data_IF_102255735075
#
_entry.id   IF_102255735075
#
_cell.length_a   1.000
_cell.length_b   1.000
_cell.length_c   1.000
_cell.angle_alpha   90.00
_cell.angle_beta   90.00
_cell.angle_gamma   90.00
#
_symmetry.space_group_name_H-M   'P 1'
#
loop_
_entity.id
_entity.type
_entity.pdbx_description
1 polymer ?
#
# COMPACT_ATOMS: atom_id res chain seq x y z
N UNK A 1 -6.96 8.24 -28.19
CA UNK A 1 -7.09 9.28 -26.71
C UNK A 1 -6.57 8.65 -26.22
N UNK A 2 -5.78 9.85 -25.79
CA UNK A 2 -4.59 9.81 -24.87
C UNK A 2 -5.29 10.50 -23.26
N UNK A 3 -5.22 8.80 -22.66
CA UNK A 3 -4.95 9.09 -21.01
C UNK A 3 -3.68 9.59 -20.39
N UNK A 4 -3.97 10.91 -20.37
CA UNK A 4 -3.42 11.49 -19.27
C UNK A 4 -3.67 11.97 -17.89
N UNK A 5 -3.48 11.06 -16.83
CA UNK A 5 -3.93 11.46 -15.62
C UNK A 5 -2.67 12.23 -15.07
N UNK A 6 -3.02 13.59 -15.14
CA UNK A 6 -2.47 14.65 -14.64
C UNK A 6 -3.02 14.81 -12.65
N UNK A 7 -2.13 13.91 -11.83
CA UNK A 7 -2.82 14.26 -10.51
C UNK A 7 -2.91 15.79 -9.81
N UNK A 8 -3.66 16.64 -9.59
CA UNK A 8 -2.37 17.91 -8.86
C UNK A 8 -2.12 17.44 -7.28
N UNK A 9 -0.61 17.78 -7.23
CA UNK A 9 -0.10 16.81 -6.54
C UNK A 9 -0.53 17.45 -5.04
N UNK A 10 -1.03 18.84 -5.20
CA UNK A 10 -1.59 19.32 -3.65
C UNK A 10 -2.55 18.87 -3.13
N UNK A 11 -3.14 18.20 -4.38
CA UNK A 11 -4.76 17.48 -3.68
C UNK A 11 -4.89 15.77 -4.01
N UNK A 12 -3.59 15.16 -4.24
CA UNK A 12 -3.32 14.25 -4.80
C UNK A 12 -1.88 13.58 -4.31
N UNK A 13 -1.71 12.84 -2.97
CA UNK A 13 -0.86 12.53 -1.96
C UNK A 13 -0.13 11.18 -2.99
N UNK A 14 1.33 10.97 -2.59
CA UNK A 14 2.14 9.95 -3.06
C UNK A 14 2.11 8.80 -1.80
N UNK A 15 2.06 7.75 -1.56
CA UNK A 15 2.24 6.60 -0.82
C UNK A 15 2.65 5.42 -1.20
N UNK A 16 4.34 5.78 -0.77
CA UNK A 16 5.15 4.76 -0.87
C UNK A 16 4.89 3.57 -0.15
N UNK A 17 5.15 1.92 -0.70
CA UNK A 17 4.78 0.77 -0.36
C UNK A 17 5.85 0.14 -0.19
N UNK A 18 5.57 -0.90 0.70
CA UNK A 18 7.03 -1.71 0.47
C UNK A 18 7.29 -2.39 -0.83
N UNK A 19 6.25 -3.44 -1.11
CA UNK A 19 6.50 -4.29 -2.57
C UNK A 19 5.65 -4.02 -3.51
N UNK A 20 5.84 -4.73 -4.72
CA UNK A 20 5.76 -4.44 -6.04
C UNK A 20 3.64 -5.10 -5.89
N UNK A 21 3.79 -6.10 -5.15
CA UNK A 21 2.90 -7.13 -4.95
C UNK A 21 1.39 -6.27 -3.79
N UNK A 22 1.97 -5.23 -3.19
CA UNK A 22 1.34 -4.12 -2.66
C UNK A 22 0.46 -3.39 -3.02
N UNK A 23 1.65 -2.75 -4.04
CA UNK A 23 1.47 -1.61 -4.92
C UNK A 23 0.07 -2.27 -6.37
N UNK A 24 0.36 -3.43 -6.71
CA UNK A 24 -0.80 -4.50 -7.48
C UNK A 24 -1.95 -4.33 -7.19
N UNK A 25 -1.76 -4.85 -5.81
CA UNK A 25 -3.26 -5.01 -4.88
C UNK A 25 -4.06 -3.80 -4.79
N UNK A 26 -2.94 -2.61 -4.06
CA UNK A 26 -4.05 -1.41 -3.63
C UNK A 26 -4.02 -0.34 -5.11
N UNK A 27 -3.48 -0.62 -6.29
CA UNK A 27 -3.56 0.20 -7.04
C UNK A 27 -4.66 -0.49 -8.29
N UNK A 28 -4.98 -1.67 -7.87
CA UNK A 28 -6.27 -2.52 -8.51
C UNK A 28 -7.67 -2.11 -7.87
N UNK A 29 -7.44 -2.13 -7.13
CA UNK A 29 -8.24 -1.97 -5.44
C UNK A 29 -9.01 -0.03 -5.78
N UNK A 30 -7.92 0.28 -6.18
CA UNK A 30 -8.29 1.86 -6.08
C UNK A 30 -8.90 2.20 -7.30
N UNK A 31 -8.48 1.78 -8.40
CA UNK A 31 -9.27 1.52 -9.60
C UNK A 31 -10.62 1.05 -9.59
N UNK A 32 -10.78 0.09 -9.09
CA UNK A 32 -12.03 -0.08 -8.97
C UNK A 32 -13.42 0.59 -8.59
N UNK A 33 -12.52 0.96 -7.68
CA UNK A 33 -13.76 1.98 -6.66
C UNK A 33 -13.84 3.00 -7.60
N UNK A 34 -12.76 3.74 -8.22
CA UNK A 34 -12.77 4.67 -8.91
C UNK A 34 -14.16 4.49 -10.18
N UNK A 35 -13.62 3.43 -10.97
CA UNK A 35 -14.65 3.16 -11.92
C UNK A 35 -15.67 2.68 -11.35
N UNK A 36 -16.30 1.83 -10.56
CA UNK A 36 -17.55 1.21 -10.20
C UNK A 36 -18.28 1.73 -9.33
N UNK A 37 -17.88 1.64 -7.82
CA UNK A 37 -18.35 1.65 -7.09
C UNK A 37 -18.70 3.53 -6.19
N UNK A 38 -17.38 4.18 -6.61
CA UNK A 38 -16.99 5.55 -6.48
C UNK A 38 -17.07 6.42 -7.27
N UNK A 39 -17.32 7.24 -8.29
CA UNK A 39 -17.69 7.65 -9.21
C UNK A 39 -18.06 9.21 -8.42
N UNK A 40 -18.21 9.60 -6.88
CA UNK A 40 -18.56 10.72 -6.75
C UNK A 40 -17.72 11.05 -5.47
N UNK A 41 -16.58 10.16 -5.18
CA UNK A 41 -15.47 9.99 -3.77
C UNK A 41 -14.32 9.33 -4.60
N UNK A 42 -13.49 10.42 -5.84
CA UNK A 42 -11.83 9.64 -5.83
C UNK A 42 -11.42 9.97 -4.83
N UNK A 43 -10.57 8.57 -4.43
CA UNK A 43 -9.64 8.11 -4.01
C UNK A 43 -8.38 9.33 -4.30
N UNK A 44 -7.71 10.10 -3.54
CA UNK A 44 -6.76 11.29 -3.74
C UNK A 44 -5.24 11.21 -3.60
N UNK A 45 -5.13 9.37 -3.77
CA UNK A 45 -3.42 9.20 -3.70
C UNK A 45 -3.55 8.40 -4.57
N UNK A 46 -2.13 8.22 -5.12
CA UNK A 46 -1.23 6.92 -5.89
C UNK A 46 -0.37 6.36 -4.85
N UNK A 47 -0.17 4.72 -5.30
CA UNK A 47 1.11 4.13 -5.14
C UNK A 47 1.58 4.19 -5.70
N UNK A 48 3.35 3.82 -5.15
CA UNK A 48 4.54 3.64 -5.60
C UNK A 48 5.47 2.74 -5.00
N UNK A 49 5.63 1.64 -5.44
CA UNK A 49 6.72 0.33 -4.48
C UNK A 49 8.37 1.02 -4.58
N UNK A 50 8.68 0.52 -3.34
CA UNK A 50 9.87 1.16 -2.90
C UNK A 50 10.87 -0.20 -3.01
N UNK A 51 10.67 -1.26 -3.18
CA UNK A 51 11.41 -2.59 -2.91
C UNK A 51 12.09 -2.55 -2.02
N UNK A 52 11.02 -3.07 -0.75
CA UNK A 52 11.47 -3.34 0.28
C UNK A 52 11.83 -2.02 1.20
N UNK A 53 11.88 -2.34 2.44
CA UNK A 53 12.56 -1.33 3.50
C UNK A 53 13.96 -1.66 3.73
N UNK A 54 14.74 -2.33 2.99
CA UNK A 54 16.03 -2.72 3.37
C UNK A 54 15.96 -3.53 4.73
N UNK A 55 17.80 -4.01 5.22
CA UNK A 55 17.59 -4.48 6.54
C UNK A 55 18.96 -4.04 7.02
N UNK A 56 19.80 -3.23 6.19
CA UNK A 56 20.64 -2.16 6.93
C UNK A 56 20.48 -1.14 6.91
N UNK A 57 21.16 -0.40 8.13
CA UNK A 57 20.69 1.29 8.90
C UNK A 57 21.01 1.92 7.49
N UNK A 58 22.31 1.97 7.25
CA UNK A 58 22.67 2.69 5.89
C UNK A 58 21.98 2.71 4.76
N UNK A 59 21.06 1.89 4.06
CA UNK A 59 20.50 1.67 2.94
C UNK A 59 18.58 2.39 3.47
N UNK A 60 18.36 1.82 4.76
CA UNK A 60 17.23 2.88 5.08
C UNK A 60 17.58 4.14 5.29
N UNK A 61 18.65 4.40 5.79
CA UNK A 61 18.73 5.84 5.32
C UNK A 61 18.72 6.35 4.05
N UNK A 62 19.60 5.97 2.70
CA UNK A 62 19.53 6.04 1.61
C UNK A 62 18.12 6.26 1.08
N UNK A 63 17.57 5.35 1.36
CA UNK A 63 15.97 4.69 1.05
C UNK A 63 15.32 6.15 1.68
N UNK A 64 14.87 6.49 3.06
CA UNK A 64 14.57 7.60 3.09
C UNK A 64 14.50 9.13 2.44
N UNK A 65 16.14 9.28 2.31
CA UNK A 65 16.54 10.73 1.24
C UNK A 65 16.47 10.37 0.42
N UNK A 66 16.03 9.42 -0.45
CA UNK A 66 15.76 9.46 -1.66
C UNK A 66 14.30 9.88 -1.96
N UNK A 67 13.53 9.43 -0.83
CA UNK A 67 12.06 9.66 -0.76
C UNK A 67 11.41 11.00 -0.63
N UNK A 68 12.25 12.09 0.53
CA UNK A 68 12.54 13.29 0.28
C UNK A 68 12.96 13.71 -0.84
N UNK A 69 13.42 12.99 -1.44
CA UNK A 69 13.83 13.88 -3.41
C UNK A 69 12.61 13.94 -3.77
N UNK A 70 12.02 12.67 -3.71
CA UNK A 70 10.98 12.36 -4.95
C UNK A 70 9.64 12.90 -4.40
N UNK A 71 9.12 13.09 -3.31
CA UNK A 71 8.08 13.88 -2.56
C UNK A 71 8.38 14.86 -1.14
N UNK A 72 7.84 16.06 -1.15
CA UNK A 72 8.23 17.22 0.19
C UNK A 72 7.61 16.82 1.18
N UNK A 73 7.13 15.57 1.25
CA UNK A 73 6.05 15.05 2.70
C UNK A 73 6.03 13.66 2.45
N UNK A 74 6.81 13.07 2.00
CA UNK A 74 6.52 11.36 1.71
C UNK A 74 6.05 10.91 3.12
N UNK A 75 5.25 9.69 2.60
CA UNK A 75 4.14 8.78 3.33
C UNK A 75 4.59 7.22 2.89
N UNK A 76 4.95 6.69 3.68
CA UNK A 76 5.58 5.32 3.58
C UNK A 76 3.98 4.56 4.18
N UNK A 77 3.55 3.33 3.81
CA UNK A 77 2.54 2.41 4.02
C UNK A 77 3.36 1.39 4.28
N UNK A 78 3.71 0.93 5.63
CA UNK A 78 4.58 -0.59 6.03
C UNK A 78 3.85 -1.47 6.29
N UNK A 79 4.17 -2.41 6.09
CA UNK A 79 3.67 -4.07 6.89
C UNK A 79 4.27 -3.70 8.89
N UNK A 80 3.59 -4.55 9.25
CA UNK A 80 3.93 -5.07 10.44
C UNK A 80 5.08 -5.95 10.11
N UNK A 81 5.90 -6.41 11.41
CA UNK A 81 6.92 -7.28 11.53
C UNK A 81 6.25 -8.64 11.86
N UNK A 82 7.17 -9.35 11.27
CA UNK A 82 6.50 -10.92 11.22
C UNK A 82 6.91 -11.44 12.13
N UNK A 83 6.22 -11.90 13.14
CA UNK A 83 6.33 -12.76 14.42
C UNK A 83 7.52 -13.83 14.23
N UNK A 84 7.92 -14.48 13.24
CA UNK A 84 8.77 -16.16 13.21
C UNK A 84 9.69 -16.08 12.28
N UNK A 85 10.11 -14.54 12.04
CA UNK A 85 11.24 -14.01 10.98
C UNK A 85 12.08 -13.47 11.82
N UNK A 86 12.80 -13.95 12.45
CA UNK A 86 14.27 -12.68 13.46
C UNK A 86 14.54 -11.59 12.67
N UNK A 87 14.86 -11.91 11.47
CA UNK A 87 15.47 -10.85 10.64
C UNK A 87 14.66 -9.86 10.04
N UNK A 88 13.11 -10.00 9.77
CA UNK A 88 11.87 -9.50 9.53
C UNK A 88 11.19 -8.62 10.74
N UNK A 89 11.47 -9.30 11.64
CA UNK A 89 10.87 -8.95 13.14
C UNK A 89 11.66 -8.05 13.94
N UNK A 90 11.94 -7.19 13.05
CA UNK A 90 12.81 -5.69 13.48
C UNK A 90 12.98 -4.72 12.16
N UNK A 91 12.50 -4.99 10.87
CA UNK A 91 12.96 -4.30 10.01
C UNK A 91 12.07 -3.32 9.65
N UNK A 92 10.81 -3.28 10.30
CA UNK A 92 9.91 -1.96 10.40
C UNK A 92 10.31 -0.98 11.78
N UNK A 93 10.44 -1.42 12.63
CA UNK A 93 11.00 -0.98 13.64
C UNK A 93 12.26 -0.22 13.75
N UNK A 94 12.98 -1.09 12.74
CA UNK A 94 14.41 -0.35 12.55
C UNK A 94 13.86 0.79 11.68
N UNK A 95 13.27 0.81 10.68
CA UNK A 95 12.93 1.67 9.45
C UNK A 95 12.61 3.10 10.13
N UNK A 96 11.49 2.76 11.64
CA UNK A 96 11.05 3.90 11.98
C UNK A 96 11.33 4.50 13.15
N UNK A 97 13.06 3.36 13.50
CA UNK A 97 13.93 4.47 14.60
C UNK A 97 14.72 5.09 13.64
N UNK A 98 15.40 4.53 12.59
CA UNK A 98 16.09 5.40 11.73
C UNK A 98 15.19 6.90 11.04
N UNK A 99 13.93 6.29 10.99
CA UNK A 99 13.51 7.73 10.60
C UNK A 99 13.35 8.52 11.62
N UNK A 100 13.53 8.06 12.69
CA UNK A 100 13.33 9.19 13.57
C UNK A 100 14.94 9.86 14.27
N UNK A 101 15.69 9.29 13.86
CA UNK A 101 17.30 9.77 13.63
C UNK A 101 17.41 10.57 12.82
N UNK A 102 16.81 10.94 11.52
CA UNK A 102 17.32 11.91 10.63
C UNK A 102 16.57 12.64 11.13
N UNK A 103 17.35 14.16 10.11
CA UNK A 103 17.32 15.85 10.24
C UNK A 103 15.78 15.56 9.50
N UNK A 104 15.28 14.71 8.48
CA UNK A 104 14.10 14.82 7.97
C UNK A 104 13.27 14.19 8.19
N UNK A 105 12.66 13.66 8.87
CA UNK A 105 11.67 11.98 9.31
C UNK A 105 10.33 12.52 8.34
N UNK A 106 10.14 10.94 7.61
CA UNK A 106 8.88 10.77 6.97
C UNK A 106 7.77 10.31 7.81
N UNK A 107 6.82 10.68 7.03
CA UNK A 107 5.47 9.77 7.57
C UNK A 107 5.73 8.73 7.33
N UNK A 108 5.42 7.83 8.39
CA UNK A 108 5.20 6.58 8.48
C UNK A 108 3.73 6.08 8.64
N UNK A 109 2.62 5.39 8.14
CA UNK A 109 1.46 4.13 8.56
C UNK A 109 2.23 2.60 8.06
N UNK A 110 1.74 2.20 9.71
CA UNK A 110 1.75 1.22 9.85
C UNK A 110 0.43 0.61 9.45
N UNK A 111 0.21 -0.63 8.83
CA UNK A 111 -1.16 -1.04 8.72
C UNK A 111 -2.16 -1.73 9.92
N UNK A 112 -1.16 -2.17 10.70
CA UNK A 112 -2.02 -2.58 12.44
C UNK A 112 -3.27 -1.05 12.92
N UNK A 113 -2.58 0.09 12.83
CA UNK A 113 -3.03 1.53 12.86
C UNK A 113 -4.03 1.55 12.84
N UNK A 114 -4.46 0.96 11.42
CA UNK A 114 -5.77 1.01 10.64
C UNK A 114 -6.45 -0.35 11.11
N UNK A 115 -6.60 -1.30 11.50
CA UNK A 115 -7.04 -1.91 11.93
C UNK A 115 -6.15 -3.49 12.32
N UNK A 116 -5.81 -3.97 13.79
CA UNK A 116 -5.09 -4.84 14.14
C UNK A 116 -4.86 -6.29 13.91
N UNK A 117 -5.85 -6.49 12.97
CA UNK A 117 -6.25 -7.78 11.51
C UNK A 117 -4.77 -7.22 10.49
N UNK A 118 -4.73 -6.17 10.54
CA UNK A 118 -3.68 -5.98 9.14
C UNK A 118 -2.62 -5.50 9.25
N UNK A 119 -1.92 -6.92 9.37
CA UNK A 119 -0.47 -7.45 9.36
C UNK A 119 0.15 -7.09 8.15
N UNK A 120 -0.21 -7.27 7.15
CA UNK A 120 0.03 -7.21 5.82
C UNK A 120 -0.88 -6.63 4.73
N UNK A 121 -0.61 -6.46 3.31
CA UNK A 121 -2.00 -5.93 2.66
C UNK A 121 -2.63 -7.30 2.19
N UNK A 122 -2.02 -8.70 2.47
CA UNK A 122 -2.83 -9.57 1.91
C UNK A 122 -4.20 -10.03 3.37
N UNK A 123 -3.27 -9.68 4.22
CA UNK A 123 -4.72 -9.44 5.71
C UNK A 123 -6.10 -8.79 5.26
N UNK A 124 -5.75 -7.81 4.17
CA UNK A 124 -7.16 -7.12 3.58
C UNK A 124 -8.09 -7.95 2.48
N UNK A 125 -7.53 -9.14 2.31
CA UNK A 125 -8.57 -9.91 1.58
C UNK A 125 -9.06 -10.74 2.64
N UNK A 126 -10.51 -11.56 2.34
CA UNK A 126 -10.82 -12.44 3.22
C UNK A 126 -10.21 -13.77 3.16
N UNK A 127 -10.34 -14.70 3.64
CA UNK A 127 -9.80 -15.84 4.45
C UNK A 127 -9.90 -16.88 2.68
N UNK A 128 -10.72 -16.67 2.17
CA UNK A 128 -11.37 -17.33 0.79
C UNK A 128 -10.76 -16.54 -0.45
N UNK A 129 -10.58 -15.13 -0.48
CA UNK A 129 -9.76 -14.78 -1.22
C UNK A 129 -8.38 -14.29 -1.37
N UNK A 130 -8.09 -14.54 -0.41
CA UNK A 130 -6.95 -14.66 0.22
C UNK A 130 -6.36 -16.38 -0.09
N UNK A 131 -6.90 -17.14 -0.04
CA UNK A 131 -6.21 -18.29 -0.84
C UNK A 131 -5.92 -18.30 -2.28
N UNK A 132 -7.17 -17.90 -2.79
CA UNK A 132 -7.45 -17.83 -4.68
C UNK A 132 -6.26 -16.70 -4.77
N UNK A 133 -6.19 -15.87 -4.34
CA UNK A 133 -5.25 -14.34 -4.88
C UNK A 133 -4.23 -14.32 -4.24
N UNK A 134 -4.41 -14.09 -2.86
CA UNK A 134 -2.90 -13.77 -2.35
C UNK A 134 -1.90 -14.80 -1.53
N UNK A 135 -2.42 -15.95 -1.88
CA UNK A 135 -1.60 -17.23 -1.22
C UNK A 135 -0.70 -17.56 -1.43
N UNK A 136 0.39 -17.18 -3.07
CA UNK A 136 1.01 -17.47 -3.60
C UNK A 136 1.79 -16.37 -3.72
N UNK A 137 3.14 -15.60 -3.49
CA UNK A 137 3.59 -14.81 -4.13
C UNK A 137 4.02 -14.75 -5.86
N UNK A 138 3.40 -15.46 -6.44
CA UNK A 138 3.74 -15.38 -7.34
C UNK A 138 3.15 -13.70 -7.65
N UNK A 139 4.24 -12.98 -8.71
CA UNK A 139 3.95 -11.27 -9.10
C UNK A 139 2.88 -11.44 -10.39
N UNK A 140 2.89 -12.79 -11.20
CA UNK A 140 1.91 -12.62 -12.21
C UNK A 140 0.46 -12.77 -11.65
N UNK A 141 0.11 -13.76 -11.00
CA UNK A 141 -1.19 -13.32 -9.81
C UNK A 141 -1.53 -12.18 -9.58
N UNK A 142 -0.74 -11.26 -8.99
CA UNK A 142 -0.53 -10.09 -8.88
C UNK A 142 -1.25 -9.42 -9.87
N UNK A 143 -0.67 -9.12 -10.60
CA UNK A 143 -0.83 -8.32 -12.41
C UNK A 143 -2.25 -8.98 -12.52
N UNK A 144 -2.01 -10.25 -13.19
CA UNK A 144 -3.64 -10.69 -13.53
C UNK A 144 -4.59 -10.36 -12.60
N UNK A 145 -4.67 -9.90 -11.45
CA UNK A 145 -5.53 -9.73 -10.58
C UNK A 145 -6.26 -8.29 -11.13
N UNK A 146 -5.32 -7.50 -10.98
CA UNK A 146 -6.01 -6.29 -12.06
C UNK A 146 -6.97 -6.02 -12.69
N UNK A 147 -6.52 -6.60 -13.86
CA UNK A 147 -7.08 -7.20 -15.14
C UNK A 147 -8.58 -7.57 -14.78
N UNK A 148 -8.20 -9.21 -13.84
CA UNK A 148 -9.71 -9.77 -14.02
C UNK A 148 -10.71 -8.61 -12.82
N UNK A 149 -9.50 -8.20 -11.60
CA UNK A 149 -10.83 -7.16 -10.98
C UNK A 149 -11.71 -5.95 -11.48
N UNK A 150 -11.04 -5.72 -12.76
CA UNK A 150 -11.36 -4.29 -13.76
C UNK A 150 -12.72 -4.90 -14.67
N UNK A 151 -12.13 -5.71 -15.29
CA UNK A 151 -12.84 -6.15 -16.25
C UNK A 151 -14.20 -7.60 -16.43
N UNK A 152 -14.20 -7.76 -14.58
CA UNK A 152 -14.60 -9.20 -14.70
C UNK A 152 -16.44 -8.94 -14.48
N UNK A 153 -17.39 -9.66 -15.12
CA UNK A 153 -18.92 -8.88 -14.96
C UNK A 153 -19.53 -9.29 -13.55
N UNK A 154 -18.74 -10.42 -12.84
CA UNK A 154 -19.15 -10.70 -11.37
C UNK A 154 -18.67 -10.38 -10.61
N UNK A 155 -18.78 -10.41 -9.14
CA UNK A 155 -18.45 -10.23 -7.76
C UNK A 155 -17.40 -10.91 -7.58
N UNK A 156 -16.17 -10.49 -8.24
CA UNK A 156 -14.91 -11.18 -8.81
C UNK A 156 -13.98 -11.24 -7.37
N UNK A 157 -14.34 -10.61 -5.98
CA UNK A 157 -13.97 -10.31 -4.79
C UNK A 157 -15.42 -10.41 -4.16
N UNK A 158 -15.07 -10.86 -2.76
CA UNK A 158 -15.95 -10.67 -1.39
C UNK A 158 -16.39 -9.28 -1.23
N UNK A 159 -17.73 -8.66 -0.38
CA UNK A 159 -17.96 -7.53 0.33
C UNK A 159 -16.97 -7.61 1.65
N UNK A 160 -16.70 -8.40 2.13
CA UNK A 160 -15.35 -8.72 3.09
C UNK A 160 -14.09 -7.89 3.02
N UNK A 161 -14.02 -8.80 1.49
CA UNK A 161 -12.39 -7.97 0.55
C UNK A 161 -12.96 -6.50 0.45
N UNK A 162 -13.87 -6.15 -0.06
CA UNK A 162 -14.05 -4.79 -0.50
C UNK A 162 -14.28 -3.67 0.71
N UNK A 163 -14.57 -4.34 1.49
CA UNK A 163 -15.31 -3.05 2.98
C UNK A 163 -13.59 -3.25 3.65
N UNK A 164 -12.72 -4.30 3.87
CA UNK A 164 -11.26 -4.16 4.25
C UNK A 164 -10.59 -2.94 3.54
N UNK A 165 -10.30 -3.31 2.23
CA UNK A 165 -9.85 -1.93 1.14
C UNK A 165 -10.32 -0.61 1.46
N UNK A 166 -11.93 -0.47 1.32
CA UNK A 166 -12.08 0.78 1.87
C UNK A 166 -12.45 1.36 2.92
N UNK A 167 -12.00 0.58 4.07
CA UNK A 167 -11.28 0.76 5.30
C UNK A 167 -10.11 1.71 5.38
N UNK A 168 -9.04 0.70 4.66
CA UNK A 168 -8.23 1.22 4.84
C UNK A 168 -7.46 2.31 3.70
N UNK A 169 -8.59 2.67 2.73
CA UNK A 169 -8.83 3.78 1.70
C UNK A 169 -8.61 4.61 2.55
N UNK A 170 -9.70 4.65 3.37
CA UNK A 170 -11.00 5.79 4.28
C UNK A 170 -9.80 6.25 5.57
N UNK A 171 -9.12 5.41 6.04
CA UNK A 171 -7.99 6.03 6.82
C UNK A 171 -6.61 6.57 6.80
N UNK A 172 -6.14 5.72 5.30
CA UNK A 172 -5.15 6.44 4.57
C UNK A 172 -5.24 7.72 4.23
N UNK A 173 -6.91 8.44 3.65
CA UNK A 173 -7.34 9.13 3.49
C UNK A 173 -7.18 10.24 4.52
N UNK A 174 -7.70 10.02 5.72
CA UNK A 174 -8.00 10.45 7.41
C UNK A 174 -6.17 11.16 7.77
N UNK A 175 -5.27 10.09 7.44
CA UNK A 175 -3.91 10.19 8.12
C UNK A 175 -3.33 11.67 7.22
N UNK A 176 -3.61 11.94 6.09
CA UNK A 176 -2.56 11.92 5.21
C UNK A 176 -3.16 13.29 4.08
N UNK A 177 -4.60 13.90 4.51
CA UNK A 177 -5.08 15.38 4.61
C UNK A 177 -4.93 16.27 5.60
#
# INVERSE_FOLDING_TARGET
MGQHVFHNPQKHRIIFVEGITDYCYLSAFKLYFNERECKKRLIPFTFLPISGLKNKSNDMKETIQKLCELDNRPIVLIDDDKKDDADQQATSERFKETNKKMDNPITILQLSDCDEKFKQIEDCFSANDRKKYAGSKQMELAMAFKTRLLYSERDFVSEETKNNFLCLFGWIKEKTQ
#
